data_IF_795585271204
#
_entry.id   IF_795585271204
#
_cell.length_a   1.000
_cell.length_b   1.000
_cell.length_c   1.000
_cell.angle_alpha   90.00
_cell.angle_beta   90.00
_cell.angle_gamma   90.00
#
_symmetry.space_group_name_H-M   'P 1'
#
loop_
_entity.id
_entity.type
_entity.pdbx_description
1 polymer ?
#
# COMPACT_ATOMS: atom_id res chain seq x y z
N UNK A 1 -8.55 -26.30 44.50
CA UNK A 1 -9.06 -27.04 43.49
C UNK A 1 -8.12 -25.65 42.27
N UNK A 2 -7.62 -25.95 41.42
CA UNK A 2 -6.85 -24.59 40.67
C UNK A 2 -8.15 -24.65 39.38
N UNK A 3 -8.62 -23.51 39.49
CA UNK A 3 -9.76 -22.83 38.60
C UNK A 3 -9.02 -23.12 36.93
N UNK A 4 -9.54 -23.79 36.83
CA UNK A 4 -9.63 -23.91 35.03
C UNK A 4 -9.05 -22.65 33.80
N UNK A 5 -8.46 -22.55 33.50
CA UNK A 5 -8.00 -21.25 32.92
C UNK A 5 -8.85 -21.47 31.43
N UNK A 6 -10.34 -20.90 31.97
CA UNK A 6 -11.18 -20.88 30.60
C UNK A 6 -10.30 -20.27 29.48
N UNK A 7 -9.79 -20.10 28.66
CA UNK A 7 -9.42 -19.69 27.54
C UNK A 7 -10.40 -19.09 26.77
N UNK A 8 -11.05 -17.66 26.96
CA UNK A 8 -11.86 -16.78 26.67
C UNK A 8 -11.69 -16.61 25.44
N UNK A 9 -10.34 -16.57 24.41
CA UNK A 9 -10.18 -16.18 22.72
C UNK A 9 -11.17 -17.32 22.33
N UNK A 10 -11.42 -18.38 22.20
CA UNK A 10 -11.84 -19.26 21.52
C UNK A 10 -13.26 -19.44 21.29
N UNK A 11 -13.97 -18.42 22.58
CA UNK A 11 -15.35 -18.52 22.30
C UNK A 11 -15.74 -16.94 21.83
N UNK A 12 -15.07 -16.23 21.35
CA UNK A 12 -14.90 -14.59 21.29
C UNK A 12 -15.82 -14.31 20.14
N UNK A 13 -16.85 -13.50 19.87
CA UNK A 13 -17.55 -13.31 18.74
C UNK A 13 -16.49 -12.19 17.78
N UNK A 14 -15.61 -12.04 18.03
CA UNK A 14 -14.39 -10.65 17.65
C UNK A 14 -13.92 -11.42 16.46
N UNK A 15 -13.47 -10.72 15.57
CA UNK A 15 -12.83 -11.21 14.32
C UNK A 15 -11.81 -9.89 13.69
N UNK A 16 -10.71 -10.61 13.56
CA UNK A 16 -9.24 -10.35 13.12
C UNK A 16 -10.20 -9.48 11.61
N UNK A 17 -9.07 -8.45 11.42
CA UNK A 17 -8.97 -7.85 10.11
C UNK A 17 -7.73 -7.80 9.91
N UNK A 18 -6.42 -8.53 9.25
CA UNK A 18 -4.99 -8.79 8.86
C UNK A 18 -5.08 -7.66 7.61
N UNK A 19 -5.16 -6.99 7.07
CA UNK A 19 -4.08 -6.21 6.03
C UNK A 19 -2.99 -6.63 5.52
N UNK A 20 -1.76 -8.04 5.73
CA UNK A 20 -1.33 -8.58 5.28
C UNK A 20 -1.68 -10.03 4.51
N UNK A 21 -2.74 -10.02 5.09
CA UNK A 21 -3.54 -11.12 4.27
C UNK A 21 -4.07 -10.72 2.34
N UNK A 22 -4.23 -9.17 2.27
CA UNK A 22 -4.88 -9.16 1.05
C UNK A 22 -3.53 -7.81 0.33
N UNK A 23 -2.06 -8.26 1.11
CA UNK A 23 -1.08 -7.54 0.64
C UNK A 23 -0.52 -8.15 -0.46
N UNK A 24 -0.96 -7.00 -1.92
CA UNK A 24 -0.71 -7.55 -2.83
C UNK A 24 0.63 -8.01 -3.47
N UNK A 25 0.68 -9.39 -3.62
CA UNK A 25 2.22 -9.68 -4.11
C UNK A 25 3.15 -9.14 -5.50
N UNK A 26 4.56 -8.85 -5.21
CA UNK A 26 5.39 -8.57 -6.42
C UNK A 26 6.10 -8.01 -5.90
N UNK A 27 7.26 -7.14 -6.39
CA UNK A 27 8.69 -6.60 -6.09
C UNK A 27 8.03 -5.06 -6.30
N UNK A 28 8.31 -4.18 -5.00
CA UNK A 28 8.63 -2.82 -5.40
C UNK A 28 9.84 -2.48 -5.37
N UNK A 29 9.72 -1.66 -6.79
CA UNK A 29 10.88 -1.32 -7.22
C UNK A 29 10.83 0.43 -7.37
N UNK A 30 11.81 1.20 -7.21
CA UNK A 30 12.46 2.56 -7.36
C UNK A 30 12.53 3.55 -8.61
N UNK A 31 12.50 3.75 -9.47
CA UNK A 31 13.20 4.05 -10.54
C UNK A 31 13.22 5.68 -9.90
N UNK A 32 14.01 6.11 -10.55
CA UNK A 32 14.78 7.33 -10.36
C UNK A 32 15.32 8.44 -11.86
N UNK A 33 14.71 8.95 -12.02
CA UNK A 33 14.21 10.27 -13.13
C UNK A 33 15.70 11.15 -13.14
N UNK A 34 16.20 11.27 -12.31
CA UNK A 34 17.56 12.26 -11.98
C UNK A 34 18.53 11.54 -12.57
N UNK A 35 18.46 10.07 -12.32
CA UNK A 35 19.93 9.66 -12.78
C UNK A 35 19.96 9.63 -14.82
N UNK A 36 18.81 10.44 -15.44
CA UNK A 36 18.86 10.07 -16.56
C UNK A 36 18.85 11.50 -16.94
N UNK A 37 18.91 12.50 -16.38
CA UNK A 37 19.33 14.10 -16.63
C UNK A 37 20.48 14.43 -16.77
N UNK A 38 20.52 15.65 -17.13
CA UNK A 38 22.12 16.58 -17.41
C UNK A 38 22.34 16.45 -15.88
N UNK A 39 23.58 16.23 -15.00
CA UNK A 39 24.08 16.83 -14.36
C UNK A 39 22.87 16.54 -12.71
N UNK A 40 22.20 15.69 -13.26
CA UNK A 40 20.67 15.21 -12.13
C UNK A 40 19.59 16.16 -12.53
N UNK A 41 19.98 17.36 -12.91
CA UNK A 41 19.08 18.71 -12.80
C UNK A 41 18.58 18.47 -14.36
N UNK A 42 19.00 18.94 -15.39
CA UNK A 42 18.40 19.15 -16.73
C UNK A 42 17.84 17.76 -17.87
N UNK A 43 16.49 17.85 -17.97
CA UNK A 43 16.00 17.26 -18.90
C UNK A 43 16.75 17.34 -20.00
N UNK A 44 17.85 17.33 -20.91
CA UNK A 44 17.27 16.82 -22.63
C UNK A 44 16.21 16.29 -23.15
N UNK A 45 15.83 16.44 -24.03
CA UNK A 45 14.84 15.60 -24.31
C UNK A 45 15.16 14.63 -25.61
N UNK A 46 16.39 15.07 -26.44
CA UNK A 46 16.98 13.93 -27.11
C UNK A 46 17.59 12.41 -26.26
N UNK A 47 18.23 13.17 -25.57
CA UNK A 47 18.95 12.25 -24.13
C UNK A 47 18.20 11.54 -23.68
N UNK A 48 17.42 11.70 -23.16
CA UNK A 48 15.72 11.09 -22.70
C UNK A 48 15.21 10.69 -23.03
N UNK A 49 14.64 10.70 -24.60
CA UNK A 49 14.54 9.75 -24.89
C UNK A 49 14.98 8.43 -25.71
N UNK A 50 16.60 8.86 -25.98
CA UNK A 50 17.49 7.51 -26.06
C UNK A 50 17.23 6.79 -25.20
N UNK A 51 18.08 7.35 -24.23
CA UNK A 51 17.69 6.50 -22.84
C UNK A 51 16.31 5.49 -22.77
N UNK A 52 15.09 6.07 -22.97
CA UNK A 52 14.05 5.25 -22.82
C UNK A 52 13.83 4.15 -24.10
N UNK A 53 14.72 4.57 -25.41
CA UNK A 53 14.35 3.38 -26.39
C UNK A 53 15.45 2.55 -25.82
N UNK A 54 16.39 2.19 -25.19
CA UNK A 54 17.59 1.64 -24.90
C UNK A 54 17.44 0.80 -23.66
N UNK A 55 16.81 1.62 -22.86
CA UNK A 55 16.23 0.74 -21.40
C UNK A 55 15.70 -0.39 -21.90
N UNK A 56 16.04 -1.41 -20.85
CA UNK A 56 15.35 -2.84 -20.85
C UNK A 56 14.26 -2.70 -20.14
N UNK A 57 13.02 -2.51 -20.76
CA UNK A 57 11.83 -2.46 -19.91
C UNK A 57 11.28 -3.59 -19.03
N UNK A 58 11.41 -5.20 -19.97
CA UNK A 58 11.24 -6.23 -19.61
C UNK A 58 11.73 -6.44 -17.85
N UNK A 59 12.82 -6.18 -17.09
CA UNK A 59 12.86 -6.17 -15.96
C UNK A 59 12.09 -5.30 -15.08
N UNK A 60 10.45 -4.82 -15.94
CA UNK A 60 9.76 -4.84 -14.45
C UNK A 60 8.71 -5.60 -14.50
N UNK A 61 9.13 -6.66 -15.28
CA UNK A 61 7.70 -7.43 -15.62
C UNK A 61 6.91 -7.96 -14.03
N UNK A 62 5.77 -7.79 -14.19
CA UNK A 62 5.03 -8.16 -12.40
C UNK A 62 5.74 -6.96 -11.60
N UNK A 63 5.95 -6.27 -11.68
CA UNK A 63 6.82 -5.56 -10.83
C UNK A 63 5.90 -3.86 -10.29
N UNK A 64 5.62 -3.72 -9.21
CA UNK A 64 4.95 -2.39 -8.83
C UNK A 64 6.27 -1.36 -8.84
N UNK A 65 6.21 -0.21 -9.70
CA UNK A 65 6.83 0.61 -9.92
C UNK A 65 6.38 1.97 -9.58
N UNK A 66 7.68 3.00 -8.25
CA UNK A 66 7.76 4.07 -8.26
C UNK A 66 8.28 5.01 -9.28
N UNK A 67 8.45 6.01 -10.12
CA UNK A 67 8.61 6.71 -10.76
C UNK A 67 8.82 8.08 -9.91
N UNK A 68 10.14 8.76 -9.64
CA UNK A 68 10.62 9.78 -8.38
C UNK A 68 11.67 10.31 -9.03
N UNK A 69 12.13 12.00 -8.80
CA UNK A 69 13.48 12.18 -8.87
C UNK A 69 14.31 12.86 -7.37
N UNK A 70 14.81 12.50 -7.56
CA UNK A 70 16.16 12.46 -6.35
C UNK A 70 16.64 13.74 -5.84
N UNK A 71 16.68 14.44 -7.07
CA UNK A 71 17.04 15.55 -7.08
C UNK A 71 16.13 16.96 -7.06
N UNK A 72 16.49 18.20 -6.84
CA UNK A 72 15.35 19.01 -6.79
C UNK A 72 14.99 19.59 -8.33
N UNK A 73 15.65 19.08 -9.56
CA UNK A 73 15.15 19.16 -10.68
C UNK A 73 13.76 19.55 -10.54
N UNK A 74 13.61 20.54 -11.51
CA UNK A 74 12.07 20.29 -11.94
C UNK A 74 11.87 19.79 -13.34
N UNK A 75 11.47 18.39 -13.23
CA UNK A 75 11.08 17.54 -14.06
C UNK A 75 9.49 18.13 -15.13
N UNK A 76 9.39 18.03 -16.36
CA UNK A 76 8.54 18.29 -17.17
C UNK A 76 7.49 17.16 -16.84
N UNK A 77 6.38 17.35 -16.77
CA UNK A 77 5.31 16.22 -16.58
C UNK A 77 5.13 14.92 -17.59
N UNK A 78 5.65 15.31 -19.21
CA UNK A 78 5.65 14.53 -19.73
C UNK A 78 6.52 13.65 -19.98
N UNK A 79 7.80 13.55 -19.05
CA UNK A 79 9.12 13.03 -18.49
C UNK A 79 8.02 11.48 -18.37
N UNK A 80 7.26 11.82 -16.94
CA UNK A 80 6.81 10.65 -16.00
C UNK A 80 5.90 9.96 -17.08
N UNK A 81 4.99 10.62 -17.87
CA UNK A 81 3.81 9.85 -18.89
C UNK A 81 4.67 9.28 -19.72
N UNK A 82 5.89 9.70 -20.29
CA UNK A 82 6.36 8.91 -21.44
C UNK A 82 7.09 7.48 -20.70
N UNK A 83 7.84 7.64 -19.36
CA UNK A 83 8.36 6.60 -18.69
C UNK A 83 7.36 5.45 -18.31
N UNK A 84 5.83 5.87 -17.76
CA UNK A 84 4.86 5.11 -17.50
C UNK A 84 4.08 4.16 -18.75
N UNK A 85 4.16 5.08 -19.56
CA UNK A 85 3.99 4.17 -21.15
C UNK A 85 5.04 2.80 -21.49
N UNK A 86 6.20 3.07 -21.38
CA UNK A 86 7.00 1.80 -21.54
C UNK A 86 6.98 1.13 -20.51
N UNK A 87 6.17 1.48 -19.16
CA UNK A 87 6.15 -0.06 -18.30
C UNK A 87 4.95 -0.37 -18.40
N UNK A 88 4.18 -0.12 -18.86
CA UNK A 88 2.58 -0.25 -18.67
C UNK A 88 2.13 -1.55 -19.36
N UNK A 89 3.29 -1.94 -20.09
CA UNK A 89 2.95 -3.54 -20.81
C UNK A 89 3.76 -4.88 -19.80
N UNK A 90 4.71 -4.18 -18.80
CA UNK A 90 5.23 -4.80 -17.83
C UNK A 90 5.09 -4.22 -16.33
N UNK A 91 4.63 -3.68 -15.54
CA UNK A 91 4.59 -3.52 -14.41
C UNK A 91 2.93 -3.54 -14.24
N UNK A 92 2.87 -3.85 -13.23
CA UNK A 92 1.25 -4.61 -12.58
C UNK A 92 0.66 -2.85 -12.23
N UNK A 93 1.98 -1.68 -11.94
CA UNK A 93 1.32 -0.37 -11.48
C UNK A 93 2.55 -0.03 -11.57
N UNK A 94 2.28 1.75 -11.99
CA UNK A 94 3.48 2.73 -11.90
C UNK A 94 2.89 3.87 -11.37
N UNK A 95 3.49 4.05 -10.32
CA UNK A 95 2.84 5.50 -9.83
C UNK A 95 3.76 6.30 -9.63
N UNK A 96 3.70 7.50 -9.07
CA UNK A 96 4.91 8.74 -8.63
C UNK A 96 4.79 8.98 -7.74
N UNK A 97 6.00 8.83 -7.14
CA UNK A 97 6.43 9.39 -6.07
C UNK A 97 7.27 8.00 -5.03
N UNK A 98 7.60 8.43 -4.29
CA UNK A 98 8.05 7.25 -3.07
C UNK A 98 7.34 5.75 -2.69
N UNK A 99 8.11 5.13 -2.57
CA UNK A 99 7.35 3.65 -2.29
C UNK A 99 6.40 3.72 -1.28
N UNK A 100 6.33 4.01 -0.23
CA UNK A 100 5.18 4.44 0.27
C UNK A 100 3.68 5.17 -0.06
N UNK A 101 4.09 6.01 -0.85
CA UNK A 101 3.07 6.35 -1.76
C UNK A 101 2.22 5.19 -2.78
N UNK A 102 3.53 4.59 -3.83
CA UNK A 102 3.11 3.27 -3.74
C UNK A 102 2.08 2.39 -3.09
N UNK A 103 2.35 2.43 -2.23
CA UNK A 103 2.14 1.40 -1.26
C UNK A 103 0.54 2.06 -0.52
N UNK A 104 0.66 3.28 -0.55
CA UNK A 104 -1.00 3.93 0.18
C UNK A 104 -2.07 3.68 -1.17
N UNK A 105 -1.44 4.17 -2.53
CA UNK A 105 -2.71 4.01 -3.39
C UNK A 105 -2.52 2.46 -3.95
N UNK A 106 -2.05 1.36 -4.00
CA UNK A 106 -2.14 0.18 -3.73
C UNK A 106 -3.16 -0.53 -2.78
N UNK A 107 -3.11 0.26 -1.46
CA UNK A 107 -3.68 -0.06 -0.11
C UNK A 107 -5.27 0.58 -0.40
N UNK A 108 -5.42 1.96 -0.78
CA UNK A 108 -6.68 2.47 -1.65
C UNK A 108 -7.52 1.60 -2.18
N UNK A 109 -6.62 1.55 -3.64
CA UNK A 109 -7.50 0.55 -4.22
C UNK A 109 -8.19 -0.96 -3.92
N UNK A 110 -7.51 -1.13 -3.52
CA UNK A 110 -8.11 -2.64 -2.53
C UNK A 110 -8.94 -2.61 -1.62
N UNK A 111 -8.58 -1.64 -0.60
CA UNK A 111 -9.92 -1.20 0.20
C UNK A 111 -11.18 -0.84 -0.36
N UNK A 112 -11.02 -0.12 -1.79
CA UNK A 112 -12.34 0.31 -2.19
C UNK A 112 -13.27 -0.70 -2.39
N UNK A 113 -12.69 -2.13 -3.27
CA UNK A 113 -13.21 -3.32 -3.38
C UNK A 113 -13.75 -4.00 -2.53
N UNK A 114 -12.94 -4.15 -1.31
CA UNK A 114 -13.24 -5.32 0.01
C UNK A 114 -14.87 -5.34 0.00
N UNK A 115 -14.70 -6.70 0.43
CA UNK A 115 -16.56 -6.88 1.40
C UNK A 115 -16.07 -6.84 2.96
N UNK A 116 -17.18 -6.45 3.15
CA UNK A 116 -17.04 -5.87 4.43
C UNK A 116 -18.54 -6.37 5.29
N UNK A 117 -18.81 -7.36 4.12
CA UNK A 117 -20.16 -7.70 4.80
C UNK A 117 -20.52 -8.65 6.25
N UNK A 118 -18.92 -9.62 6.27
CA UNK A 118 -18.71 -10.45 7.66
C UNK A 118 -18.31 -9.50 8.43
N UNK A 119 -18.25 -8.55 8.61
CA UNK A 119 -17.56 -7.51 9.53
C UNK A 119 -18.80 -6.46 10.65
N UNK A 120 -20.08 -6.70 10.19
CA UNK A 120 -21.33 -6.30 10.29
C UNK A 120 -21.65 -6.81 11.84
N UNK A 121 -21.61 -5.75 12.40
CA UNK A 121 -23.01 -5.75 13.80
C UNK A 121 -21.67 -6.39 14.56
N UNK A 122 -20.44 -6.95 14.25
CA UNK A 122 -19.53 -7.51 14.88
C UNK A 122 -18.08 -6.41 15.55
N UNK A 123 -17.90 -6.82 16.76
CA UNK A 123 -16.73 -6.15 17.42
C UNK A 123 -15.29 -6.99 16.22
N UNK A 124 -14.86 -5.75 16.23
CA UNK A 124 -13.36 -5.75 14.82
C UNK A 124 -12.17 -5.56 15.74
N UNK A 125 -10.76 -6.49 15.47
CA UNK A 125 -9.80 -6.16 15.89
C UNK A 125 -8.97 -5.71 14.67
N UNK A 126 -8.19 -4.72 14.00
CA UNK A 126 -7.63 -4.48 13.12
C UNK A 126 -6.45 -4.61 13.74
N UNK A 127 -5.58 -5.93 12.77
CA UNK A 127 -3.93 -6.38 13.40
C UNK A 127 -3.13 -5.02 12.83
N UNK A 128 -2.71 -5.00 14.17
CA UNK A 128 -1.10 -4.61 13.88
C UNK A 128 0.22 -5.18 13.45
N UNK A 129 0.52 -4.61 12.34
CA UNK A 129 1.57 -5.16 11.14
C UNK A 129 2.89 -5.69 11.96
N UNK A 130 3.85 -6.86 12.04
CA UNK A 130 4.84 -7.09 12.49
C UNK A 130 5.67 -7.21 11.29
N UNK A 131 5.44 -7.26 10.16
CA UNK A 131 6.23 -8.34 9.10
C UNK A 131 6.38 -7.55 7.44
N UNK A 132 5.44 -6.90 6.92
CA UNK A 132 5.08 -6.14 5.64
C UNK A 132 4.83 -4.77 5.68
N UNK A 133 5.49 -4.18 5.25
CA UNK A 133 5.03 -2.31 4.73
C UNK A 133 4.09 -1.49 4.63
N UNK A 134 3.27 -2.22 5.74
CA UNK A 134 1.66 -2.06 5.14
C UNK A 134 1.74 -0.22 5.90
N UNK A 135 1.23 0.73 4.86
CA UNK A 135 1.30 2.40 5.01
C UNK A 135 0.22 2.73 5.92
N UNK A 136 0.83 4.02 7.02
CA UNK A 136 -0.02 4.19 8.05
C UNK A 136 -1.68 4.69 7.31
N UNK A 137 -1.79 5.26 5.88
CA UNK A 137 -2.89 5.46 5.50
C UNK A 137 -4.17 4.20 5.20
N UNK A 138 -3.80 3.37 4.86
CA UNK A 138 -4.18 2.17 4.77
C UNK A 138 -5.18 1.83 5.93
N UNK A 139 -4.90 1.74 7.16
CA UNK A 139 -5.27 1.33 8.36
C UNK A 139 -6.35 2.44 8.47
N UNK A 140 -5.97 3.90 8.16
CA UNK A 140 -6.53 4.81 8.60
C UNK A 140 -8.50 4.64 7.27
N UNK A 141 -8.34 4.26 6.09
CA UNK A 141 -8.93 4.42 5.63
C UNK A 141 -9.79 2.57 5.68
N UNK A 142 -9.02 1.38 6.44
CA UNK A 142 -9.75 0.38 6.94
C UNK A 142 -10.56 0.99 7.99
N UNK A 143 -10.26 2.04 8.96
CA UNK A 143 -11.04 2.19 9.92
C UNK A 143 -12.32 2.83 9.56
N UNK A 144 -12.51 3.78 8.52
CA UNK A 144 -13.41 4.57 8.24
C UNK A 144 -14.04 3.56 7.21
N UNK A 145 -13.55 2.48 6.52
CA UNK A 145 -14.33 1.51 6.13
C UNK A 145 -15.38 0.77 6.41
N UNK A 146 -14.99 0.23 7.71
CA UNK A 146 -15.24 -0.67 8.92
C UNK A 146 -16.21 0.11 10.13
N UNK A 147 -15.95 1.25 10.23
CA UNK A 147 -16.87 2.26 11.35
C UNK A 147 -18.27 2.11 11.08
N UNK A 148 -18.74 2.12 9.83
CA UNK A 148 -20.19 2.44 9.67
C UNK A 148 -20.86 0.74 9.78
N UNK A 149 -20.38 -0.21 9.73
CA UNK A 149 -20.96 -1.60 9.33
C UNK A 149 -20.49 -2.70 11.04
N UNK A 150 -19.08 -2.16 11.80
CA UNK A 150 -18.76 -2.61 12.74
C UNK A 150 -19.39 -2.48 14.53
N UNK A 151 -19.65 -3.10 15.35
CA UNK A 151 -20.11 -2.48 16.93
C UNK A 151 -19.30 -2.36 17.54
N UNK A 152 -17.95 -2.50 17.33
CA UNK A 152 -16.88 -1.95 18.15
C UNK A 152 -15.29 -2.02 17.29
N UNK A 153 -14.80 -1.21 17.16
CA UNK A 153 -13.43 -1.59 16.27
C UNK A 153 -12.01 -1.29 17.25
N UNK A 154 -11.47 -2.10 17.39
CA UNK A 154 -10.22 -2.24 18.13
C UNK A 154 -8.41 -2.40 17.36
N UNK A 155 -7.67 -1.84 17.86
CA UNK A 155 -6.15 -2.14 17.31
C UNK A 155 -5.27 -3.17 18.22
N UNK A 156 -4.83 -3.42 17.47
CA UNK A 156 -3.94 -4.72 17.95
C UNK A 156 -3.55 -6.14 17.69
N UNK A 157 -3.18 -6.93 18.61
CA UNK A 157 -3.47 -8.13 18.93
C UNK A 157 -4.93 -8.52 19.75
N UNK A 158 -5.25 -9.48 20.16
CA UNK A 158 -6.36 -9.75 20.42
C UNK A 158 -6.57 -9.89 22.07
N UNK A 159 -5.11 -10.19 22.29
CA UNK A 159 -4.32 -10.39 23.84
C UNK A 159 -4.06 -9.17 24.81
N UNK A 160 -3.63 -7.65 23.21
CA UNK A 160 -3.69 -6.28 23.69
C UNK A 160 -3.74 -5.26 22.97
N UNK A 161 -5.27 -5.27 22.59
CA UNK A 161 -5.84 -4.28 22.19
C UNK A 161 -6.16 -3.43 22.98
N UNK A 162 -6.12 -1.96 21.63
CA UNK A 162 -6.31 -0.78 22.18
C UNK A 162 -8.20 -0.17 21.56
N UNK A 163 -8.66 -0.46 22.51
CA UNK A 163 -10.34 0.71 22.02
C UNK A 163 -10.04 1.28 21.37
N UNK A 164 -11.01 1.81 19.96
CA UNK A 164 -11.20 3.17 19.31
C UNK A 164 -12.17 3.40 19.17
N UNK A 165 -13.18 2.78 18.85
CA UNK A 165 -14.29 3.17 18.52
C UNK A 165 -15.59 1.99 19.09
N UNK A 166 -16.94 2.39 19.35
CA UNK A 166 -18.14 1.35 19.55
C UNK A 166 -19.35 2.20 19.38
N UNK A 167 -20.08 1.45 18.46
CA UNK A 167 -21.29 1.78 18.19
C UNK A 167 -22.63 2.36 19.48
N UNK A 168 -22.67 3.72 19.31
CA UNK A 168 -23.72 3.97 20.56
C UNK A 168 -25.03 3.25 20.25
#
# INVERSE_FOLDING_TARGET
MPEEIINRVANSKLVTFDLEEIYPKGERVSFDISQWLLEGIVLRENDFREQAKKHDWSQYQGKFVALYCNTEAIVPGWAYLLLSLHLAPYAKKVTVGSLEELESILFTELLQNIDVSEYIDKPVIIKGCAHKPIPQNAYVLLAQKLQPVAKSIMYGEACSSVPLYKKR
#
